data_IF_616615564152
#
_entry.id   IF_616615564152
#
_cell.length_a   1.000
_cell.length_b   1.000
_cell.length_c   1.000
_cell.angle_alpha   90.00
_cell.angle_beta   90.00
_cell.angle_gamma   90.00
#
_symmetry.space_group_name_H-M   'P 1'
#
loop_
_entity.id
_entity.type
_entity.pdbx_description
1 polymer ?
#
# COMPACT_ATOMS: atom_id res chain seq x y z
N UNK A 1 43.39 -40.33 25.78
CA UNK A 1 43.00 -38.73 26.12
C UNK A 1 42.15 -37.81 24.41
N UNK A 2 43.46 -37.96 23.65
CA UNK A 2 43.15 -36.72 22.35
C UNK A 2 41.65 -37.52 21.89
N UNK A 3 41.56 -38.21 20.98
CA UNK A 3 39.99 -39.17 20.66
C UNK A 3 38.99 -38.09 21.05
N UNK A 4 38.77 -38.67 22.64
CA UNK A 4 37.64 -37.88 23.23
C UNK A 4 37.29 -36.49 22.77
N UNK A 5 38.72 -35.46 23.04
CA UNK A 5 38.50 -34.16 22.95
C UNK A 5 38.36 -33.90 21.64
N UNK A 6 38.47 -34.86 20.45
CA UNK A 6 38.16 -34.76 19.16
C UNK A 6 37.02 -34.71 18.76
N UNK A 7 36.21 -35.68 19.41
CA UNK A 7 35.13 -36.27 18.93
C UNK A 7 34.48 -34.69 19.66
N UNK A 8 34.51 -33.97 20.95
CA UNK A 8 33.57 -33.07 21.13
C UNK A 8 33.98 -31.81 20.97
N UNK A 9 35.15 -31.32 19.90
CA UNK A 9 35.29 -30.27 19.13
C UNK A 9 34.51 -30.54 18.32
N UNK A 10 34.31 -31.61 17.24
CA UNK A 10 33.37 -31.66 16.05
C UNK A 10 32.25 -31.58 16.02
N UNK A 11 31.87 -32.29 17.34
CA UNK A 11 30.25 -32.25 18.15
C UNK A 11 29.72 -30.22 18.22
N UNK A 12 30.98 -29.76 18.65
CA UNK A 12 30.03 -28.44 18.91
C UNK A 12 30.53 -27.58 17.62
N UNK A 13 31.20 -27.64 16.42
CA UNK A 13 31.52 -27.35 15.36
C UNK A 13 29.93 -27.11 14.93
N UNK A 14 29.65 -28.99 14.58
CA UNK A 14 28.28 -29.16 14.05
C UNK A 14 27.01 -28.46 14.74
N UNK A 15 26.97 -28.22 15.75
CA UNK A 15 26.23 -27.60 16.60
C UNK A 15 25.93 -25.97 16.16
N UNK A 16 27.09 -25.06 15.86
CA UNK A 16 27.60 -23.87 16.09
C UNK A 16 26.56 -23.66 14.42
N UNK A 17 27.47 -24.77 13.05
CA UNK A 17 27.21 -24.36 12.26
C UNK A 17 25.78 -24.53 11.79
N UNK A 18 24.93 -25.06 12.22
CA UNK A 18 23.44 -25.63 12.55
C UNK A 18 22.37 -24.47 13.20
N UNK A 19 23.01 -24.01 14.17
CA UNK A 19 22.71 -22.88 14.69
C UNK A 19 22.73 -21.25 13.70
N UNK A 20 23.72 -21.51 13.02
CA UNK A 20 23.47 -20.03 11.89
C UNK A 20 23.06 -20.81 10.94
N UNK A 21 23.20 -21.79 10.64
CA UNK A 21 22.04 -21.91 9.35
C UNK A 21 20.72 -22.00 9.70
N UNK A 22 20.05 -22.07 10.64
CA UNK A 22 18.96 -21.72 10.99
C UNK A 22 18.50 -20.25 11.12
N UNK A 23 19.25 -19.32 11.77
CA UNK A 23 19.48 -18.20 11.49
C UNK A 23 18.97 -17.54 10.40
N UNK A 24 20.47 -17.71 9.34
CA UNK A 24 20.18 -17.36 7.94
C UNK A 24 18.85 -17.70 7.34
N UNK A 25 18.27 -18.68 7.57
CA UNK A 25 17.29 -19.46 6.86
C UNK A 25 15.89 -18.49 7.73
N UNK A 26 16.17 -18.38 8.92
CA UNK A 26 14.96 -17.40 9.18
C UNK A 26 14.93 -16.00 9.04
N UNK A 27 16.34 -15.35 8.77
CA UNK A 27 16.59 -13.91 8.32
C UNK A 27 15.56 -13.75 6.37
N UNK A 28 16.47 -15.28 5.84
CA UNK A 28 15.98 -15.29 4.66
C UNK A 28 14.39 -15.46 4.01
N UNK A 29 14.07 -16.40 5.18
CA UNK A 29 12.71 -16.30 4.88
C UNK A 29 11.48 -14.97 5.34
N UNK A 30 12.09 -14.23 6.56
CA UNK A 30 11.72 -12.63 7.20
C UNK A 30 11.47 -12.22 6.13
N UNK A 31 13.11 -11.74 5.05
CA UNK A 31 13.26 -11.05 4.39
C UNK A 31 12.26 -11.24 3.18
N UNK A 32 12.41 -12.63 2.49
CA UNK A 32 11.52 -13.05 1.33
C UNK A 32 10.24 -12.41 1.44
N UNK A 33 9.52 -12.59 2.50
CA UNK A 33 7.81 -11.91 3.09
C UNK A 33 7.63 -10.23 2.88
N UNK A 34 9.21 -9.66 3.87
CA UNK A 34 9.31 -8.58 3.81
C UNK A 34 9.55 -7.79 2.17
N UNK A 35 9.92 -8.47 1.26
CA UNK A 35 9.70 -8.00 0.01
C UNK A 35 8.70 -8.06 -0.89
N UNK A 36 7.70 -9.38 -0.85
CA UNK A 36 6.29 -9.36 -0.87
C UNK A 36 5.60 -7.98 -0.67
N UNK A 37 5.72 -7.53 0.63
CA UNK A 37 5.16 -6.92 1.18
C UNK A 37 5.33 -5.10 0.46
N UNK A 38 6.53 -4.80 0.59
CA UNK A 38 7.00 -3.87 -0.53
C UNK A 38 6.74 -3.13 -1.84
N UNK A 39 6.57 -4.64 -2.58
CA UNK A 39 5.86 -5.39 -3.93
C UNK A 39 4.52 -4.45 -3.59
N UNK A 40 4.13 -4.76 -2.68
CA UNK A 40 2.31 -4.93 -2.64
C UNK A 40 2.16 -3.20 -2.38
N UNK A 41 3.22 -2.77 -1.27
CA UNK A 41 3.10 -0.93 -0.93
C UNK A 41 3.47 -0.35 -1.78
N UNK A 42 4.27 -0.85 -2.89
CA UNK A 42 4.40 0.32 -4.12
C UNK A 42 3.62 0.13 -5.15
N UNK A 43 3.11 -1.10 -5.41
CA UNK A 43 1.56 -0.89 -6.29
C UNK A 43 0.61 -0.26 -5.64
N UNK A 44 0.34 -0.48 -4.46
CA UNK A 44 -0.80 0.49 -3.81
C UNK A 44 -0.12 1.78 -3.80
N UNK A 45 0.74 2.36 -3.84
CA UNK A 45 1.42 3.58 -3.73
C UNK A 45 1.35 4.50 -5.35
N UNK A 46 1.37 3.73 -6.34
CA UNK A 46 1.57 3.93 -7.71
C UNK A 46 -0.46 3.56 -8.47
N UNK A 47 -0.62 2.62 -7.49
CA UNK A 47 -2.16 2.88 -7.81
C UNK A 47 -3.29 3.97 -6.92
N UNK A 48 -2.47 4.74 -5.86
CA UNK A 48 -3.41 5.75 -5.25
C UNK A 48 -2.75 6.59 -5.88
N UNK A 49 -1.47 7.03 -6.65
CA UNK A 49 -1.29 8.23 -6.54
C UNK A 49 -1.94 9.20 -7.46
N UNK A 50 -1.62 10.28 -6.53
CA UNK A 50 -3.07 11.74 -7.74
C UNK A 50 -2.07 12.83 -8.16
N UNK A 51 -1.38 12.68 -9.02
CA UNK A 51 -0.57 13.91 -9.61
C UNK A 51 -2.03 14.69 -9.82
N UNK A 52 -1.14 16.56 -10.10
CA UNK A 52 -2.11 17.18 -10.39
C UNK A 52 -2.53 17.47 -11.57
N UNK A 53 -2.15 16.29 -12.83
CA UNK A 53 -2.79 16.13 -14.31
C UNK A 53 -3.98 14.91 -14.44
N UNK A 54 -3.80 14.37 -13.28
CA UNK A 54 -4.89 13.23 -12.93
C UNK A 54 -6.04 13.98 -12.11
N UNK A 55 -5.77 14.40 -11.35
CA UNK A 55 -6.44 15.24 -10.25
C UNK A 55 -7.15 16.57 -11.48
N UNK A 56 -6.91 17.41 -12.39
CA UNK A 56 -7.66 17.82 -13.17
C UNK A 56 -8.52 17.29 -14.07
N UNK A 57 -8.25 16.03 -14.77
CA UNK A 57 -9.05 15.13 -15.48
C UNK A 57 -9.94 15.26 -14.25
N UNK A 58 -9.79 14.81 -13.14
CA UNK A 58 -11.04 14.19 -11.73
C UNK A 58 -11.93 15.31 -11.98
N UNK A 59 -11.64 16.94 -11.72
CA UNK A 59 -11.94 18.16 -11.62
C UNK A 59 -13.05 18.36 -13.07
N UNK A 60 -12.30 18.58 -14.17
CA UNK A 60 -12.90 18.42 -15.43
C UNK A 60 -14.64 17.46 -15.73
N UNK A 61 -13.85 16.09 -15.21
CA UNK A 61 -14.93 15.12 -15.34
C UNK A 61 -16.39 15.85 -14.36
N UNK A 62 -16.09 16.18 -13.14
CA UNK A 62 -16.71 16.65 -11.79
C UNK A 62 -17.39 17.77 -12.44
N UNK A 63 -17.14 18.85 -13.36
CA UNK A 63 -17.37 20.10 -14.06
C UNK A 63 -18.43 19.31 -14.62
N UNK A 64 -18.52 18.56 -15.75
CA UNK A 64 -19.11 17.97 -16.65
C UNK A 64 -20.55 17.09 -16.21
N UNK A 65 -20.41 15.98 -15.12
CA UNK A 65 -21.48 15.81 -14.41
C UNK A 65 -22.49 16.72 -13.55
N UNK A 66 -21.27 18.05 -13.35
CA UNK A 66 -22.33 19.08 -12.47
C UNK A 66 -23.29 19.53 -12.96
N UNK A 67 -23.01 20.03 -14.89
CA UNK A 67 -23.60 20.58 -15.70
C UNK A 67 -24.78 20.28 -16.26
N UNK A 68 -24.47 18.33 -16.38
CA UNK A 68 -25.99 17.36 -16.85
C UNK A 68 -26.87 17.68 -15.77
N UNK A 69 -26.52 17.41 -14.57
CA UNK A 69 -26.81 17.17 -12.93
C UNK A 69 -28.21 18.80 -13.04
N UNK A 70 -27.32 19.67 -13.64
CA UNK A 70 -27.99 20.54 -13.31
C UNK A 70 -29.53 21.09 -14.80
N UNK A 71 -28.54 20.67 -15.99
CA UNK A 71 -29.70 20.44 -17.49
C UNK A 71 -31.39 20.00 -17.02
N UNK A 72 -30.93 18.68 -16.59
CA UNK A 72 -32.15 17.37 -15.95
C UNK A 72 -31.58 16.97 -14.69
N UNK A 73 -33.01 16.92 -14.03
CA UNK A 73 -32.98 15.80 -12.72
C UNK A 73 -32.61 14.69 -13.37
N UNK A 74 -31.65 13.94 -12.61
CA UNK A 74 -31.02 12.61 -12.97
C UNK A 74 -30.40 12.51 -14.09
N UNK A 75 -29.77 14.00 -14.78
CA UNK A 75 -28.98 13.83 -15.68
C UNK A 75 -27.61 13.16 -15.82
N UNK A 76 -27.54 13.62 -14.25
CA UNK A 76 -26.12 13.18 -14.18
C UNK A 76 -26.10 12.35 -12.47
N UNK A 77 -24.73 11.19 -12.48
CA UNK A 77 -24.83 10.75 -11.02
C UNK A 77 -24.85 12.13 -9.86
N UNK A 78 -24.67 13.35 -10.13
CA UNK A 78 -24.87 14.42 -9.24
C UNK A 78 -26.34 14.74 -9.39
N UNK A 79 -26.60 14.52 -8.12
CA UNK A 79 -28.05 14.61 -7.79
C UNK A 79 -28.38 16.45 -7.99
N UNK A 80 -27.45 17.65 -7.93
CA UNK A 80 -27.89 19.08 -7.86
C UNK A 80 -28.95 19.50 -7.37
N UNK A 81 -29.46 18.82 -6.79
CA UNK A 81 -30.79 19.77 -5.74
C UNK A 81 -30.78 20.81 -5.48
N UNK A 82 -31.68 21.79 -5.65
CA UNK A 82 -32.25 23.29 -5.31
C UNK A 82 -32.38 22.97 -4.05
N UNK A 83 -31.68 23.92 -3.12
CA UNK A 83 -31.71 23.69 -1.67
C UNK A 83 -32.92 25.11 -1.17
N UNK A 84 -33.49 26.00 -2.30
CA UNK A 84 -34.63 26.59 -1.93
C UNK A 84 -33.96 27.68 -0.95
N UNK A 85 -32.97 28.23 -1.12
CA UNK A 85 -31.88 28.93 -0.47
C UNK A 85 -31.36 30.13 -1.40
N UNK A 86 -32.23 31.15 -1.92
CA UNK A 86 -31.56 32.26 -2.63
C UNK A 86 -30.89 33.42 -1.84
N UNK A 87 -31.19 33.86 -0.15
CA UNK A 87 -30.01 34.76 -0.05
C UNK A 87 -29.70 33.93 1.09
N UNK A 88 -28.05 34.12 0.85
CA UNK A 88 -27.15 34.22 1.88
C UNK A 88 -27.34 35.03 3.36
N UNK A 89 -27.05 34.58 4.26
CA UNK A 89 -26.54 35.59 5.22
C UNK A 89 -25.30 36.68 4.76
N UNK A 90 -25.34 37.55 5.18
CA UNK A 90 -24.41 38.87 4.85
C UNK A 90 -23.50 39.94 5.78
N UNK A 91 -23.96 39.61 7.11
CA UNK A 91 -23.04 40.04 7.79
C UNK A 91 -24.43 40.43 9.17
#
# INVERSE_FOLDING_TARGET
>A
MGKVAVAFAAAAVVAACSVAAVMVRRRVKSRRKWRTVVEILKEFEEGCDAPVGRLRQVVDAMAVEMHAGLASEGGSKLKMLLTYVHDLPNG
#
